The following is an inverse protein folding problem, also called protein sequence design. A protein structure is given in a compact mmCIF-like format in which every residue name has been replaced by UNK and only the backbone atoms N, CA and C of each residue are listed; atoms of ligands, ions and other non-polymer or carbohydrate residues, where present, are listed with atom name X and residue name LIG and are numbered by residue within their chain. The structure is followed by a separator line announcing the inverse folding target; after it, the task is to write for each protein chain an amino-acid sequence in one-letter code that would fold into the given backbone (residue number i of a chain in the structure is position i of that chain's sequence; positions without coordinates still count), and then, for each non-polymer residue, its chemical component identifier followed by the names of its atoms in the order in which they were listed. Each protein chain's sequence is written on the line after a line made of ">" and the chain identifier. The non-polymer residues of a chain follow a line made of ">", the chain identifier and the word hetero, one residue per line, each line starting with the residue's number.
data_IF_696560729178
#
_entry.id   IF_696560729178
#
_cell.length_a   1.000
_cell.length_b   1.000
_cell.length_c   1.000
_cell.angle_alpha   90.00
_cell.angle_beta   90.00
_cell.angle_gamma   90.00
#
_symmetry.space_group_name_H-M   'P 1'
#
loop_
_entity.id
_entity.type
_entity.pdbx_description
1 polymer ?
#
# COMPACT_ATOMS: atom_id res chain seq x y z
N UNK A 1 44.47 13.99 -1.31
CA UNK A 1 44.53 14.71 -2.48
C UNK A 1 44.64 13.93 -3.94
N UNK A 2 43.85 14.10 -4.71
CA UNK A 2 43.28 12.95 -6.02
C UNK A 2 43.45 11.86 -6.33
N UNK A 3 42.23 11.14 -6.67
CA UNK A 3 42.26 10.66 -7.85
C UNK A 3 41.62 9.34 -8.26
N UNK A 4 40.22 9.65 -8.77
CA UNK A 4 39.67 8.93 -9.55
C UNK A 4 40.35 7.49 -9.63
N UNK A 5 38.78 6.45 -9.93
CA UNK A 5 39.14 4.88 -10.59
C UNK A 5 37.52 4.89 -11.11
N UNK A 6 37.26 5.90 -12.26
CA UNK A 6 37.67 4.73 -13.17
C UNK A 6 35.81 4.33 -13.44
N UNK A 7 34.76 4.92 -14.15
CA UNK A 7 33.67 4.03 -15.13
C UNK A 7 34.80 3.43 -16.49
N UNK A 8 33.95 2.14 -16.72
CA UNK A 8 33.87 1.31 -17.99
C UNK A 8 33.53 -0.33 -17.37
N UNK A 9 32.76 -0.96 -17.87
CA UNK A 9 32.57 -0.94 -19.22
C UNK A 9 30.65 -1.36 -19.43
N UNK A 10 30.30 -1.65 -20.79
CA UNK A 10 29.09 -2.28 -21.64
C UNK A 10 29.21 -3.61 -20.96
N UNK A 11 27.99 -4.34 -21.40
CA UNK A 11 27.47 -5.85 -21.92
C UNK A 11 26.09 -6.35 -21.44
N UNK A 12 25.60 -6.07 -23.10
CA UNK A 12 25.52 -6.88 -23.93
C UNK A 12 24.92 -8.28 -23.84
N UNK A 13 23.91 -8.19 -23.96
CA UNK A 13 22.91 -9.74 -24.41
C UNK A 13 23.54 -10.91 -24.05
N UNK A 14 23.81 -11.83 -23.12
CA UNK A 14 23.25 -13.53 -23.59
C UNK A 14 22.70 -14.08 -22.61
N UNK A 15 22.28 -15.11 -22.42
CA UNK A 15 21.58 -15.99 -21.31
C UNK A 15 22.22 -17.07 -20.77
N UNK A 16 21.74 -16.75 -19.37
CA UNK A 16 21.59 -18.58 -18.95
C UNK A 16 20.77 -17.92 -17.39
N UNK A 17 19.65 -18.92 -16.82
CA UNK A 17 18.63 -17.88 -16.24
C UNK A 17 18.98 -17.51 -14.57
N UNK A 18 18.02 -16.71 -13.97
CA UNK A 18 18.31 -16.44 -12.70
C UNK A 18 17.32 -15.60 -12.15
N UNK A 19 16.44 -16.07 -10.96
CA UNK A 19 15.68 -15.41 -10.26
C UNK A 19 15.77 -13.61 -9.74
N UNK A 20 14.17 -13.22 -9.08
CA UNK A 20 14.65 -12.06 -8.82
C UNK A 20 13.79 -11.56 -7.51
N UNK A 21 14.76 -10.56 -6.43
CA UNK A 21 14.09 -10.46 -5.18
C UNK A 21 13.73 -8.77 -5.11
N UNK A 22 13.57 -8.48 -4.00
CA UNK A 22 12.96 -6.97 -4.39
C UNK A 22 12.76 -6.42 -2.70
N UNK A 23 13.15 -5.28 -2.18
CA UNK A 23 13.13 -5.02 -0.36
C UNK A 23 12.96 -3.12 -0.73
N UNK A 24 12.47 -3.34 0.44
CA UNK A 24 12.43 -1.84 0.83
C UNK A 24 12.56 -1.09 2.36
N UNK A 25 13.37 0.21 2.54
CA UNK A 25 13.92 -0.02 4.16
C UNK A 25 13.08 1.93 4.07
N UNK A 26 12.23 1.83 4.93
CA UNK A 26 11.74 3.30 5.90
C UNK A 26 12.41 3.79 7.15
N UNK A 27 13.02 4.94 7.37
CA UNK A 27 13.90 5.22 8.14
C UNK A 27 12.46 5.79 9.51
N UNK A 28 12.89 5.91 10.49
CA UNK A 28 13.00 6.42 12.22
C UNK A 28 12.20 8.16 12.61
N UNK A 29 10.85 7.96 13.46
CA UNK A 29 10.59 8.87 14.26
C UNK A 29 12.01 9.63 14.98
N UNK A 30 11.79 10.68 15.14
CA UNK A 30 12.64 11.66 16.15
C UNK A 30 11.57 12.46 16.93
N UNK A 31 11.96 12.41 17.92
CA UNK A 31 11.03 13.38 19.25
C UNK A 31 12.07 14.77 19.43
N UNK A 32 11.19 15.60 19.78
CA UNK A 32 11.36 16.87 20.37
C UNK A 32 12.06 17.99 18.70
N UNK A 33 11.00 18.99 19.04
CA UNK A 33 11.26 20.00 18.25
C UNK A 33 12.16 21.74 18.42
N UNK A 34 12.10 22.00 17.13
CA UNK A 34 12.13 23.81 16.71
C UNK A 34 12.82 24.40 15.96
N UNK A 35 12.02 24.73 14.99
CA UNK A 35 12.01 26.21 13.76
C UNK A 35 13.24 26.83 13.27
N UNK A 36 13.41 26.86 12.23
CA UNK A 36 12.39 27.76 11.52
C UNK A 36 13.08 28.32 9.90
N UNK A 37 12.13 27.92 8.79
CA UNK A 37 11.86 28.95 7.73
C UNK A 37 11.05 28.36 6.97
N UNK A 38 9.63 28.98 6.02
CA UNK A 38 7.96 28.31 5.96
C UNK A 38 8.31 27.58 4.42
N UNK A 39 8.68 26.83 3.41
CA UNK A 39 7.73 26.68 2.41
C UNK A 39 8.12 25.18 2.05
N UNK A 40 7.25 24.03 2.30
CA UNK A 40 7.47 22.77 1.66
C UNK A 40 8.06 21.82 2.99
N UNK A 41 6.85 22.12 4.12
CA UNK A 41 7.09 20.43 4.92
C UNK A 41 5.64 19.88 5.28
N UNK A 42 5.14 19.39 4.55
CA UNK A 42 3.60 19.00 4.49
C UNK A 42 3.22 17.64 3.34
N UNK A 43 2.81 16.93 3.82
CA UNK A 43 2.74 15.63 3.03
C UNK A 43 3.96 14.35 3.87
N UNK A 44 3.87 14.07 4.29
CA UNK A 44 3.55 12.51 4.64
C UNK A 44 3.97 12.46 6.00
N UNK A 45 3.17 12.16 6.83
CA UNK A 45 3.15 12.27 8.87
C UNK A 45 1.67 11.69 9.41
N UNK A 46 0.71 11.28 8.52
CA UNK A 46 -0.01 10.54 9.30
C UNK A 46 0.14 9.30 9.41
N UNK A 47 0.09 8.34 10.22
CA UNK A 47 0.92 7.20 10.39
C UNK A 47 -0.44 6.42 9.81
N UNK A 48 0.23 5.58 9.20
CA UNK A 48 -0.38 4.32 8.71
C UNK A 48 -0.47 3.29 10.30
N UNK A 49 -1.28 3.42 11.01
CA UNK A 49 -2.00 2.97 12.82
C UNK A 49 -2.77 1.38 11.94
N UNK A 50 -2.36 0.59 11.78
CA UNK A 50 -3.18 -0.93 11.69
C UNK A 50 -3.96 -0.94 13.02
N UNK A 51 -5.23 -0.43 12.04
CA UNK A 51 -6.62 -0.52 13.41
C UNK A 51 -6.51 -1.62 13.50
N UNK A 52 -7.07 -1.68 15.03
CA UNK A 52 -7.44 -3.50 15.17
C UNK A 52 -8.93 -3.90 15.57
N UNK A 53 -9.36 -4.33 15.04
CA UNK A 53 -10.49 -4.46 15.31
C UNK A 53 -11.39 -6.20 16.22
N UNK A 54 -11.64 -6.18 17.49
CA UNK A 54 -12.58 -4.79 18.29
C UNK A 54 -11.40 -3.90 18.90
N UNK A 55 -12.34 -3.03 18.37
CA UNK A 55 -11.44 -1.90 18.81
C UNK A 55 -12.27 -0.69 18.74
N UNK A 56 -11.82 0.98 19.67
CA UNK A 56 -11.67 2.05 18.66
C UNK A 56 -10.88 2.61 17.70
N UNK A 57 -11.57 3.26 16.69
CA UNK A 57 -11.25 4.29 15.34
C UNK A 57 -11.67 5.26 15.93
N UNK A 58 -10.45 5.91 15.88
CA UNK A 58 -10.55 7.70 15.90
C UNK A 58 -11.28 7.95 14.54
N UNK A 59 -12.16 9.12 14.16
CA UNK A 59 -12.24 9.37 13.20
C UNK A 59 -11.57 10.28 12.23
N UNK A 60 -10.85 11.22 13.36
CA UNK A 60 -9.55 11.84 12.72
C UNK A 60 -8.88 11.18 12.16
N UNK A 61 -8.45 9.41 11.97
CA UNK A 61 -7.35 8.57 11.76
C UNK A 61 -8.05 8.19 10.48
N UNK A 62 -8.53 8.68 9.84
CA UNK A 62 -8.84 8.27 8.23
C UNK A 62 -7.86 7.63 7.38
N UNK A 63 -7.84 7.02 6.21
CA UNK A 63 -6.71 6.55 5.78
C UNK A 63 -5.87 7.72 5.09
N UNK A 64 -4.76 7.73 4.97
CA UNK A 64 -3.88 8.48 4.49
C UNK A 64 -4.16 8.33 2.90
N UNK A 65 -3.57 8.89 2.06
CA UNK A 65 -3.35 8.91 0.09
C UNK A 65 -4.39 9.97 -0.15
N UNK A 66 -4.49 10.99 0.78
CA UNK A 66 -5.56 12.34 0.14
C UNK A 66 -7.12 12.40 -0.66
N UNK A 67 -7.39 12.87 -1.37
CA UNK A 67 -8.70 13.41 -1.34
C UNK A 67 -8.97 12.31 -2.96
N UNK A 68 -10.20 11.51 -2.61
CA UNK A 68 -10.23 10.45 -3.75
C UNK A 68 -9.65 8.61 -3.00
N UNK A 69 -8.72 9.20 -2.14
CA UNK A 69 -8.41 8.24 -1.80
C UNK A 69 -8.47 7.30 -0.43
N UNK A 70 -8.11 8.02 0.51
CA UNK A 70 -8.61 7.76 2.06
C UNK A 70 -9.74 8.70 2.40
N UNK A 71 -10.56 9.88 2.19
CA UNK A 71 -11.24 10.85 2.09
C UNK A 71 -11.73 11.31 1.27
N UNK A 72 -13.03 12.00 1.09
CA UNK A 72 -13.69 13.12 0.04
C UNK A 72 -14.09 14.31 0.26
N UNK A 73 -13.41 15.51 0.67
CA UNK A 73 -13.93 16.66 1.17
C UNK A 73 -14.31 17.23 -0.04
N UNK A 74 -14.89 18.51 0.13
CA UNK A 74 -15.46 19.54 -0.29
C UNK A 74 -14.48 20.58 -0.99
N UNK A 75 -13.94 20.78 -0.17
CA UNK A 75 -13.20 21.89 0.35
C UNK A 75 -11.38 21.38 -0.10
N UNK A 76 -10.44 21.74 0.31
CA UNK A 76 -9.19 21.60 -0.35
C UNK A 76 -8.28 21.45 0.89
N UNK A 77 -8.71 21.96 1.66
CA UNK A 77 -8.08 22.35 2.71
C UNK A 77 -9.09 22.47 4.31
N UNK A 78 -8.25 21.36 5.10
CA UNK A 78 -8.95 21.31 6.64
C UNK A 78 -9.35 23.04 7.07
N UNK A 79 -10.69 22.92 7.44
CA UNK A 79 -11.13 24.23 7.71
C UNK A 79 -10.91 24.65 9.13
N UNK A 80 -11.11 23.83 10.27
CA UNK A 80 -10.80 23.08 11.63
C UNK A 80 -9.68 23.39 11.70
N UNK A 81 -8.56 22.86 11.29
CA UNK A 81 -7.03 23.09 11.17
C UNK A 81 -6.53 22.58 11.97
N UNK A 82 -6.89 21.80 12.94
CA UNK A 82 -6.05 20.63 13.93
C UNK A 82 -5.63 19.23 13.46
N UNK A 83 -5.18 18.59 13.80
CA UNK A 83 -4.21 17.40 13.42
C UNK A 83 -3.87 17.43 12.56
N UNK A 84 -4.70 16.89 10.85
CA UNK A 84 -3.75 17.05 9.74
C UNK A 84 -4.38 17.98 9.10
N UNK A 85 -3.36 19.02 9.10
CA UNK A 85 -3.40 20.84 8.51
C UNK A 85 -3.27 20.75 7.15
N UNK A 86 -3.20 19.15 6.66
CA UNK A 86 -2.23 19.47 5.48
C UNK A 86 -3.29 18.39 4.58
N UNK A 87 -4.21 17.81 5.04
CA UNK A 87 -5.18 17.01 4.04
C UNK A 87 -6.41 17.96 4.19
N UNK A 88 -7.41 17.52 3.46
CA UNK A 88 -8.75 18.00 2.93
C UNK A 88 -9.82 18.43 4.48
N UNK A 89 -9.91 17.23 4.82
CA UNK A 89 -10.99 17.09 5.85
C UNK A 89 -10.68 17.82 7.03
N UNK A 90 -11.52 18.40 7.55
CA UNK A 90 -12.15 19.15 8.33
C UNK A 90 -12.07 18.84 9.66
N UNK A 91 -11.16 19.27 10.79
CA UNK A 91 -10.92 18.78 11.64
C UNK A 91 -10.24 19.51 12.64
N UNK A 92 -11.25 19.43 14.13
CA UNK A 92 -11.37 20.52 15.15
C UNK A 92 -11.29 19.94 16.36
N UNK A 93 -10.01 20.07 17.63
CA UNK A 93 -10.20 19.88 18.75
C UNK A 93 -11.68 19.25 19.17
N UNK A 94 -11.68 18.47 20.07
CA UNK A 94 -13.41 17.95 20.83
C UNK A 94 -13.40 18.81 22.13
N UNK A 95 -14.69 18.77 22.72
CA UNK A 95 -14.93 19.58 23.70
C UNK A 95 -15.52 18.04 24.62
N UNK A 96 -15.80 17.02 23.31
CA UNK A 96 -15.62 15.46 24.44
C UNK A 96 -14.94 15.49 24.91
N UNK A 97 -15.10 14.66 25.86
CA UNK A 97 -14.12 13.94 27.24
C UNK A 97 -13.15 12.66 26.86
N UNK A 98 -13.80 11.91 25.63
CA UNK A 98 -13.38 10.62 25.56
C UNK A 98 -12.80 10.69 24.07
N UNK A 99 -12.10 12.04 23.36
CA UNK A 99 -11.74 12.53 22.65
C UNK A 99 -10.16 13.45 22.61
N UNK A 100 -9.56 13.91 21.24
CA UNK A 100 -9.02 14.68 21.30
C UNK A 100 -9.45 15.65 20.32
N UNK A 101 -9.65 15.44 18.85
CA UNK A 101 -9.98 15.67 17.91
C UNK A 101 -11.60 15.23 17.79
N UNK A 102 -12.33 15.78 16.19
CA UNK A 102 -13.18 15.45 15.85
C UNK A 102 -13.13 16.06 14.68
N UNK A 103 -13.54 14.96 13.12
CA UNK A 103 -13.97 15.37 12.18
C UNK A 103 -15.07 16.38 12.28
N UNK A 104 -15.22 17.83 11.79
CA UNK A 104 -16.24 18.90 11.76
C UNK A 104 -16.58 19.49 10.57
N UNK A 105 -16.99 20.63 10.49
CA UNK A 105 -17.20 21.69 8.63
C UNK A 105 -18.32 20.09 8.13
N UNK A 106 -18.35 18.92 8.45
CA UNK A 106 -18.84 18.10 7.56
C UNK A 106 -20.17 18.62 6.44
N UNK A 107 -20.08 17.96 4.87
CA UNK A 107 -20.56 18.51 4.29
C UNK A 107 -21.70 16.99 3.41
N UNK A 108 -22.99 17.32 2.80
CA UNK A 108 -23.44 15.89 2.60
C UNK A 108 -22.46 15.11 1.44
N UNK A 109 -22.58 13.91 1.19
CA UNK A 109 -21.11 13.78 0.28
C UNK A 109 -20.02 13.50 0.02
N UNK A 110 -19.39 13.97 1.16
CA UNK A 110 -17.98 13.69 1.43
C UNK A 110 -18.43 12.21 2.33
N UNK A 111 -17.18 11.50 2.49
CA UNK A 111 -16.81 10.37 2.72
C UNK A 111 -15.26 9.99 3.47
N UNK A 112 -14.83 9.06 4.59
CA UNK A 112 -13.66 8.86 5.57
C UNK A 112 -13.86 7.45 4.89
N UNK A 113 -12.61 6.69 4.99
CA UNK A 113 -12.61 5.72 4.88
C UNK A 113 -11.62 4.87 5.96
N UNK A 114 -11.16 3.56 6.37
CA UNK A 114 -10.32 3.18 7.20
C UNK A 114 -10.49 1.68 7.00
N UNK A 115 -9.00 1.19 6.99
CA UNK A 115 -8.24 0.03 7.32
C UNK A 115 -8.44 -0.68 8.47
N UNK A 116 -8.84 -1.76 8.71
CA UNK A 116 -8.92 -2.46 9.66
C UNK A 116 -8.65 -3.88 9.32
N UNK A 117 -8.14 -4.12 10.82
CA UNK A 117 -7.42 -5.56 10.98
C UNK A 117 -8.60 -6.28 11.93
N UNK A 118 -9.29 -7.23 11.46
CA UNK A 118 -10.41 -7.85 12.39
C UNK A 118 -9.36 -9.36 13.15
N UNK A 119 -9.58 -9.11 14.35
CA UNK A 119 -8.44 -10.36 14.76
C UNK A 119 -9.51 -11.70 14.22
N UNK A 120 -11.10 -11.38 14.54
CA UNK A 120 -11.84 -12.90 14.44
C UNK A 120 -12.81 -12.92 13.46
N UNK A 121 -13.11 -13.66 12.80
CA UNK A 121 -15.06 -13.46 11.94
C UNK A 121 -15.59 -13.65 12.87
N UNK A 122 -16.86 -12.88 12.47
CA UNK A 122 -18.00 -12.78 13.34
C UNK A 122 -18.70 -11.12 13.04
N UNK A 123 -19.79 -11.34 13.40
CA UNK A 123 -20.36 -10.08 14.20
C UNK A 123 -20.12 -9.39 15.05
N UNK A 124 -20.39 -7.90 14.27
CA UNK A 124 -19.71 -6.27 15.05
C UNK A 124 -20.52 -5.37 14.95
N UNK A 125 -20.90 -4.85 16.10
CA UNK A 125 -21.66 -3.58 16.12
C UNK A 125 -21.39 -2.42 16.19
N UNK A 126 -21.26 -1.72 15.16
CA UNK A 126 -20.86 0.08 15.57
C UNK A 126 -21.15 0.98 15.87
N UNK A 127 -20.42 1.35 16.96
CA UNK A 127 -21.21 2.42 18.05
C UNK A 127 -20.39 3.56 17.52
N UNK A 128 -20.51 4.78 17.25
CA UNK A 128 -20.22 5.94 16.86
C UNK A 128 -20.29 7.43 17.67
N UNK A 129 -19.45 7.87 18.24
CA UNK A 129 -19.81 9.21 18.83
C UNK A 129 -19.58 10.23 18.00
N UNK A 130 -21.18 10.87 18.08
CA UNK A 130 -21.25 11.76 17.53
C UNK A 130 -22.32 12.91 17.98
N UNK A 131 -21.77 14.24 17.21
CA UNK A 131 -22.84 15.20 17.76
C UNK A 131 -23.58 15.88 16.63
N UNK A 132 -24.95 16.06 16.92
CA UNK A 132 -25.76 17.19 16.06
C UNK A 132 -26.72 17.94 16.73
N UNK A 133 -26.77 19.08 15.46
CA UNK A 133 -28.32 19.68 16.15
C UNK A 133 -29.01 19.82 15.19
N UNK A 134 -28.87 18.28 14.02
CA UNK A 134 -30.10 17.92 13.58
C UNK A 134 -30.17 16.76 12.82
N UNK A 135 -31.22 16.03 12.82
CA UNK A 135 -31.61 15.08 12.11
C UNK A 135 -30.55 14.25 11.15
N UNK A 136 -29.68 13.46 10.92
CA UNK A 136 -28.60 13.64 9.91
C UNK A 136 -28.38 12.47 9.48
N UNK A 137 -27.98 11.99 8.52
CA UNK A 137 -27.54 9.93 7.81
C UNK A 137 -26.29 9.85 7.84
N UNK A 138 -25.87 8.77 7.54
CA UNK A 138 -24.88 8.52 6.67
C UNK A 138 -24.76 7.05 6.41
N UNK A 139 -24.07 6.99 5.43
CA UNK A 139 -23.76 5.50 4.62
C UNK A 139 -23.20 5.01 4.67
N UNK A 140 -23.03 3.40 5.07
CA UNK A 140 -22.08 2.70 5.00
C UNK A 140 -21.56 1.30 4.10
N UNK A 141 -20.13 1.59 3.71
CA UNK A 141 -19.89 0.32 2.91
C UNK A 141 -18.79 -0.40 3.44
N UNK A 142 -18.61 -1.49 3.27
CA UNK A 142 -17.47 -2.36 3.50
C UNK A 142 -16.71 -3.30 2.58
N UNK A 143 -15.86 -2.89 2.57
CA UNK A 143 -14.86 -3.52 1.36
C UNK A 143 -15.80 -3.18 -0.13
N UNK A 144 -16.19 -2.06 -0.17
CA UNK A 144 -17.00 -1.17 -1.81
C UNK A 144 -18.07 -2.14 -1.96
N UNK A 145 -19.06 -2.77 -0.74
CA UNK A 145 -20.20 -3.24 -0.52
C UNK A 145 -20.66 -2.50 0.12
N UNK A 146 -21.87 -1.75 -0.55
CA UNK A 146 -23.20 -0.97 0.44
C UNK A 146 -24.17 -2.00 1.52
N UNK A 147 -23.51 -1.95 2.62
CA UNK A 147 -24.16 -2.14 3.98
C UNK A 147 -25.20 -1.79 3.92
N UNK A 148 -25.26 -0.59 4.24
CA UNK A 148 -26.79 0.57 4.41
C UNK A 148 -26.58 2.27 3.86
N UNK A 149 -27.55 2.01 3.04
CA UNK A 149 -27.65 3.46 2.32
C UNK A 149 -28.35 4.71 3.09
N UNK A 150 -28.98 4.27 4.33
CA UNK A 150 -29.04 5.56 5.44
C UNK A 150 -29.04 4.83 6.56
N UNK A 151 -27.84 5.02 7.85
CA UNK A 151 -28.22 4.93 8.81
C UNK A 151 -28.24 6.09 9.55
N UNK A 152 -29.17 5.83 10.22
CA UNK A 152 -29.88 7.77 10.89
C UNK A 152 -28.97 8.00 12.17
N UNK A 153 -28.43 9.16 12.56
CA UNK A 153 -28.14 9.90 13.43
C UNK A 153 -29.18 10.76 14.04
N UNK A 154 -29.61 11.18 15.32
CA UNK A 154 -30.49 11.35 16.18
C UNK A 154 -29.83 12.45 16.31
N UNK A 155 -31.02 13.73 16.07
CA UNK A 155 -30.18 15.04 16.39
C UNK A 155 -30.02 15.09 18.09
N UNK A 156 -28.74 15.34 18.54
CA UNK A 156 -28.25 15.62 19.99
C UNK A 156 -28.31 16.55 20.47
N UNK A 157 -28.64 18.17 20.05
CA UNK A 157 -28.62 19.06 20.61
C UNK A 157 -27.44 20.07 20.17
N UNK A 158 -26.60 19.42 19.63
CA UNK A 158 -25.12 19.23 19.96
C UNK A 158 -23.94 18.79 20.68
N UNK A 159 -24.58 18.30 21.63
CA UNK A 159 -24.07 17.29 23.14
C UNK A 159 -23.21 15.81 21.97
N UNK A 160 -22.06 15.55 22.91
CA UNK A 160 -21.91 14.16 22.38
C UNK A 160 -22.50 12.75 22.94
N UNK A 161 -23.02 12.54 21.97
CA UNK A 161 -23.59 10.81 22.15
C UNK A 161 -22.96 9.43 21.39
N UNK A 162 -23.27 8.68 21.88
CA UNK A 162 -22.85 7.11 21.72
C UNK A 162 -24.41 7.28 20.88
N UNK A 163 -24.47 7.15 19.17
CA UNK A 163 -25.51 6.67 18.98
C UNK A 163 -24.69 4.99 17.97
N UNK A 164 -25.83 3.99 18.29
CA UNK A 164 -25.26 2.78 17.36
C UNK A 164 -25.84 2.64 16.24
N UNK A 165 -25.33 2.28 15.56
CA UNK A 165 -25.09 2.46 13.66
C UNK A 165 -25.65 0.87 13.32
N UNK A 166 -26.75 0.72 12.61
CA UNK A 166 -27.51 -0.44 12.71
C UNK A 166 -27.27 -0.71 10.98
N UNK A 167 -26.96 -1.51 10.43
CA UNK A 167 -27.01 -3.16 10.93
C UNK A 167 -25.56 -3.35 11.71
N UNK A 168 -25.97 -4.43 12.37
CA UNK A 168 -24.35 -4.65 12.49
C UNK A 168 -23.60 -5.44 11.36
N UNK A 169 -22.84 -5.30 11.23
CA UNK A 169 -20.96 -5.87 10.70
C UNK A 169 -21.49 -6.94 10.01
N UNK A 170 -20.68 -7.77 9.61
CA UNK A 170 -20.64 -9.18 9.01
C UNK A 170 -18.93 -9.01 8.83
N UNK A 171 -17.81 -9.80 9.14
CA UNK A 171 -16.44 -9.83 9.02
C UNK A 171 -15.72 -11.11 9.14
N UNK A 172 -14.72 -11.40 8.57
CA UNK A 172 -13.94 -12.13 8.19
C UNK A 172 -12.91 -12.19 9.05
N UNK A 173 -11.94 -12.56 9.51
CA UNK A 173 -11.02 -12.22 9.93
C UNK A 173 -9.83 -11.71 8.83
N UNK A 174 -8.90 -10.70 9.28
CA UNK A 174 -8.40 -10.50 7.90
C UNK A 174 -8.52 -8.99 8.15
N UNK A 175 -7.76 -8.27 6.68
CA UNK A 175 -7.92 -6.75 6.56
C UNK A 175 -9.30 -6.72 6.06
N UNK A 176 -9.88 -5.74 6.32
CA UNK A 176 -11.37 -4.90 5.66
C UNK A 176 -10.82 -3.57 5.37
N UNK A 177 -11.63 -3.12 4.33
CA UNK A 177 -11.97 -1.63 4.62
C UNK A 177 -13.20 -0.98 4.67
N UNK A 178 -13.41 0.07 6.13
CA UNK A 178 -14.87 0.61 6.39
C UNK A 178 -14.76 2.31 5.82
N UNK A 179 -15.91 2.05 4.67
CA UNK A 179 -16.06 3.33 4.14
C UNK A 179 -17.46 4.04 5.07
N UNK A 180 -17.27 5.70 5.53
CA UNK A 180 -18.44 6.24 5.96
C UNK A 180 -18.38 7.38 4.82
N UNK A 181 -20.34 7.10 4.56
CA UNK A 181 -20.22 8.73 3.66
C UNK A 181 -21.37 9.49 4.55
N UNK A 182 -21.23 10.79 4.54
CA UNK A 182 -21.89 11.39 5.27
C UNK A 182 -22.95 12.28 3.94
N UNK A 183 -24.16 11.72 4.80
CA UNK A 183 -25.59 12.00 3.68
C UNK A 183 -26.38 13.46 4.21
N UNK A 184 -25.13 14.18 5.20
CA UNK A 184 -26.00 15.77 5.72
C UNK A 184 -24.92 16.24 6.33
N UNK A 185 -25.15 17.88 6.05
CA UNK A 185 -24.26 18.33 6.19
C UNK A 185 -23.95 18.24 8.21
N UNK A 186 -22.75 19.05 9.20
CA UNK A 186 -23.40 19.44 10.02
C UNK A 186 -23.05 18.33 11.03
N UNK A 187 -22.61 17.24 10.83
CA UNK A 187 -22.54 15.91 11.68
C UNK A 187 -21.14 16.51 12.15
N UNK A 188 -21.11 16.33 13.68
CA UNK A 188 -19.40 15.98 14.48
C UNK A 188 -19.23 14.85 15.07
N UNK A 189 -18.23 14.33 14.33
CA UNK A 189 -17.99 13.18 14.10
C UNK A 189 -16.66 12.86 15.02
N UNK A 190 -16.43 12.05 16.37
CA UNK A 190 -15.25 11.66 17.46
C UNK A 190 -14.53 10.66 16.79
N UNK A 191 -15.35 9.24 17.07
CA UNK A 191 -15.04 7.71 16.50
C UNK A 191 -15.83 7.21 16.20
N UNK A 192 -15.09 5.58 16.23
CA UNK A 192 -16.78 4.52 16.34
C UNK A 192 -15.49 3.60 16.87
N UNK A 193 -16.52 2.83 18.04
CA UNK A 193 -16.13 1.53 18.85
C UNK A 193 -16.74 -0.34 17.92
N UNK A 194 -16.00 -0.53 17.40
CA UNK A 194 -16.58 -1.47 16.69
C UNK A 194 -16.33 -2.95 17.74
N UNK A 195 -17.49 -2.96 18.52
CA UNK A 195 -17.66 -3.89 19.59
C UNK A 195 -18.25 -5.63 19.24
N UNK A 196 -17.52 -6.75 19.72
CA UNK A 196 -17.98 -7.55 19.24
C UNK A 196 -19.02 -8.09 19.76
N UNK A 197 -20.17 -8.58 18.91
CA UNK A 197 -21.46 -9.19 19.21
C UNK A 197 -21.47 -10.70 18.79
N UNK A 198 -21.06 -11.29 18.88
CA UNK A 198 -20.63 -12.87 18.00
C UNK A 198 -19.64 -13.04 17.29
N UNK A 199 -19.37 -14.01 17.60
CA UNK A 199 -17.76 -14.46 16.93
C UNK A 199 -18.14 -16.00 16.00
N UNK A 200 -17.90 -15.99 15.23
CA UNK A 200 -18.01 -17.32 14.47
C UNK A 200 -17.34 -18.52 14.41
N UNK A 201 -18.10 -20.04 14.33
CA UNK A 201 -16.85 -21.16 15.16
C UNK A 201 -16.12 -20.81 13.89
N UNK A 202 -14.31 -21.04 14.84
CA UNK A 202 -13.63 -21.32 13.81
C UNK A 202 -13.77 -22.63 13.53
N UNK A 203 -13.46 -23.07 12.08
CA UNK A 203 -13.94 -24.25 11.32
C UNK A 203 -12.51 -25.44 12.38
N UNK A 204 -13.10 -26.30 13.09
CA UNK A 204 -12.74 -26.85 13.67
C UNK A 204 -11.83 -27.94 12.58
N UNK A 205 -10.56 -28.07 12.67
CA UNK A 205 -9.52 -28.84 11.56
C UNK A 205 -10.03 -30.63 11.91
N UNK A 206 -11.27 -30.54 10.09
CA UNK A 206 -11.48 -31.69 10.18
C UNK A 206 -10.01 -32.82 9.65
N UNK A 207 -9.69 -33.54 10.41
CA UNK A 207 -8.95 -34.68 9.44
C UNK A 207 -9.48 -35.56 8.31
N UNK A 208 -9.09 -35.34 7.78
CA UNK A 208 -8.75 -36.02 6.44
C UNK A 208 -8.55 -36.84 6.34
N UNK A 209 -8.51 -38.03 6.93
CA UNK A 209 -7.84 -39.36 6.88
C UNK A 209 -7.40 -39.33 4.72
N UNK A 210 -6.21 -38.86 5.06
CA UNK A 210 -5.51 -39.09 3.43
C UNK A 210 -5.35 -40.52 3.29
N UNK A 211 -6.41 -41.23 2.34
CA UNK A 211 -5.98 -42.73 2.02
C UNK A 211 -4.33 -43.03 1.99
N UNK A 212 -4.40 -43.88 2.36
CA UNK A 212 -3.11 -44.54 2.30
C UNK A 212 -2.78 -45.38 1.34
N UNK A 213 -2.11 -45.06 0.13
CA UNK A 213 -1.38 -45.68 -1.16
C UNK A 213 -1.38 -47.34 -0.87
N UNK A 214 -2.12 -47.86 -1.58
CA UNK A 214 -1.86 -49.58 -1.04
C UNK A 214 -0.76 -49.42 -2.25
N UNK A 215 0.35 -50.37 -2.28
CA UNK A 215 1.40 -50.33 -3.45
C UNK A 215 0.50 -51.16 -4.72
N UNK A 216 0.54 -50.11 -5.70
CA UNK A 216 -0.09 -51.16 -6.73
C UNK A 216 1.35 -51.82 -7.94
N UNK A 217 1.51 -52.78 -7.30
CA UNK A 217 2.50 -53.71 -8.71
C UNK A 217 2.27 -53.16 -10.17
N UNK A 218 3.62 -52.45 -10.17
CA UNK A 218 4.34 -51.96 -11.80
C UNK A 218 4.05 -53.23 -12.59
N UNK A 219 3.11 -52.48 -13.02
CA UNK A 219 3.23 -53.40 -14.74
C UNK A 219 4.37 -53.42 -16.11
N UNK A 220 5.09 -53.97 -16.49
CA UNK A 220 5.73 -53.61 -17.30
C UNK A 220 5.42 -53.01 -18.51
N UNK A 221 6.03 -52.08 -18.80
CA UNK A 221 5.65 -51.09 -20.06
C UNK A 221 5.16 -52.10 -21.49
N UNK A 222 3.96 -51.94 -22.15
CA UNK A 222 4.31 -52.29 -23.25
C UNK A 222 3.88 -51.16 -24.49
N UNK A 223 4.60 -51.36 -25.18
CA UNK A 223 4.46 -50.11 -26.30
C UNK A 223 3.37 -50.23 -27.23
N UNK A 224 2.26 -48.85 -27.39
CA UNK A 224 1.33 -48.51 -28.23
C UNK A 224 1.79 -46.89 -28.81
N UNK A 225 1.27 -47.63 -30.49
CA UNK A 225 1.39 -46.54 -31.63
C UNK A 225 0.40 -45.13 -30.98
N UNK A 226 1.51 -44.34 -31.79
CA UNK A 226 0.76 -42.52 -31.58
C UNK A 226 0.03 -42.61 -32.64
N UNK A 227 -1.41 -42.03 -32.15
CA UNK A 227 -2.26 -41.18 -33.13
C UNK A 227 -1.89 -39.92 -33.37
N UNK A 228 -2.31 -39.28 -34.58
CA UNK A 228 -2.20 -38.55 -35.68
C UNK A 228 -3.18 -37.18 -35.03
N UNK A 229 -2.43 -35.96 -35.43
CA UNK A 229 -3.29 -34.63 -35.23
C UNK A 229 -4.66 -34.83 -35.99
N UNK A 230 -5.61 -33.91 -35.61
CA UNK A 230 -6.89 -33.88 -36.61
C UNK A 230 -7.17 -32.39 -36.54
N UNK A 231 -7.18 -32.01 -37.66
CA UNK A 231 -7.05 -30.53 -37.52
C UNK A 231 -8.61 -29.64 -37.59
N UNK A 232 -9.15 -29.17 -36.76
CA UNK A 232 -10.66 -28.55 -36.88
C UNK A 232 -10.34 -27.28 -36.71
N UNK A 233 -11.33 -26.65 -37.55
CA UNK A 233 -10.78 -24.80 -38.40
C UNK A 233 -11.23 -23.39 -36.80
N UNK A 234 -10.41 -22.72 -37.13
CA UNK A 234 -11.03 -21.60 -35.68
C UNK A 234 -12.21 -21.32 -36.67
N UNK A 235 -13.25 -20.11 -35.79
CA UNK A 235 -13.95 -19.38 -36.33
C UNK A 235 -13.20 -17.62 -35.91
N UNK A 236 -13.35 -16.62 -36.73
CA UNK A 236 -12.67 -15.14 -36.33
C UNK A 236 -13.45 -14.48 -35.73
N UNK A 237 -13.24 -13.56 -34.70
CA UNK A 237 -13.58 -12.76 -34.19
C UNK A 237 -13.91 -11.44 -35.05
N UNK A 238 -14.43 -10.77 -35.27
CA UNK A 238 -14.82 -9.72 -35.70
C UNK A 238 -14.69 -8.28 -35.05
N UNK A 239 -13.62 -7.17 -35.49
CA UNK A 239 -13.53 -6.44 -34.95
C UNK A 239 -14.70 -5.20 -35.12
N UNK A 240 -15.00 -4.91 -33.42
CA UNK A 240 -15.43 -3.50 -33.20
C UNK A 240 -15.13 -2.79 -32.54
N UNK A 241 -14.88 -1.27 -32.54
CA UNK A 241 -14.08 -0.35 -31.64
C UNK A 241 -14.89 -0.49 -30.42
N UNK A 242 -14.16 -0.64 -29.68
CA UNK A 242 -14.98 -0.56 -28.01
C UNK A 242 -13.93 0.66 -27.27
N UNK A 243 -15.23 1.26 -27.13
CA UNK A 243 -14.56 2.81 -26.42
C UNK A 243 -13.62 2.55 -25.01
N UNK A 244 -12.57 3.12 -25.17
CA UNK A 244 -11.49 3.46 -24.13
C UNK A 244 -12.29 3.52 -22.88
N UNK A 245 -12.35 2.49 -21.64
CA UNK A 245 -13.02 2.76 -20.61
C UNK A 245 -11.92 3.69 -19.49
N UNK A 246 -12.61 4.95 -18.92
CA UNK A 246 -11.50 5.60 -17.82
C UNK A 246 -11.46 4.07 -16.73
N UNK A 247 -10.42 3.77 -16.45
CA UNK A 247 -10.15 2.38 -15.62
C UNK A 247 -10.45 3.05 -13.78
N UNK A 248 -11.06 3.37 -13.08
CA UNK A 248 -11.08 2.81 -11.90
C UNK A 248 -10.89 1.99 -11.48
N UNK A 249 -9.23 2.25 -10.52
CA UNK A 249 -8.25 1.16 -9.88
C UNK A 249 -9.71 0.20 -9.21
N UNK A 250 -9.78 -0.97 -9.74
CA UNK A 250 -10.47 -2.28 -8.28
C UNK A 250 -8.95 -2.89 -7.91
N UNK A 251 -9.58 -3.06 -6.53
CA UNK A 251 -8.32 -3.66 -6.14
C UNK A 251 -8.14 -5.15 -6.29
N UNK A 252 -7.05 -5.47 -6.40
CA UNK A 252 -6.93 -7.27 -7.19
C UNK A 252 -7.26 -7.68 -6.20
N UNK A 253 -7.96 -9.49 -6.87
CA UNK A 253 -7.81 -10.55 -5.71
C UNK A 253 -6.62 -10.80 -5.07
N UNK A 254 -6.98 -11.27 -3.67
CA UNK A 254 -6.13 -10.99 -3.03
C UNK A 254 -4.66 -12.52 -3.10
N UNK A 255 -5.38 -13.01 -3.86
CA UNK A 255 -4.42 -14.56 -3.96
C UNK A 255 -3.61 -14.15 -6.00
N UNK A 256 -3.51 -13.09 -6.23
CA UNK A 256 -2.92 -13.04 -7.98
C UNK A 256 -1.65 -12.19 -7.20
N UNK A 257 -0.70 -12.86 -8.11
CA UNK A 257 0.74 -12.16 -7.98
C UNK A 257 0.11 -11.01 -9.35
N UNK A 258 0.59 -9.59 -8.58
CA UNK A 258 0.08 -8.20 -9.50
C UNK A 258 1.89 -7.80 -9.54
N UNK A 259 2.80 -8.24 -10.90
CA UNK A 259 3.93 -7.17 -11.54
C UNK A 259 4.07 -6.84 -12.32
N UNK A 260 4.85 -5.18 -12.52
CA UNK A 260 4.77 -5.11 -13.52
C UNK A 260 5.93 -3.82 -13.98
N UNK A 261 6.71 -3.69 -14.81
CA UNK A 261 8.13 -3.38 -15.05
C UNK A 261 7.68 -1.98 -15.86
N UNK A 262 7.77 -0.49 -15.49
CA UNK A 262 7.57 0.47 -15.98
C UNK A 262 8.79 1.42 -16.36
N UNK A 263 8.99 1.85 -17.71
CA UNK A 263 10.28 2.80 -17.62
C UNK A 263 9.61 4.22 -18.22
N UNK A 264 10.69 5.40 -17.27
CA UNK A 264 9.70 6.48 -17.04
C UNK A 264 10.98 7.57 -17.50
N UNK A 265 10.51 8.49 -18.99
CA UNK A 265 11.49 9.36 -19.35
C UNK A 265 11.38 10.77 -18.79
N UNK A 266 12.75 11.28 -18.68
CA UNK A 266 12.86 12.48 -18.18
C UNK A 266 12.85 13.02 -16.55
N UNK A 267 12.87 12.02 -15.87
CA UNK A 267 12.59 12.43 -14.68
C UNK A 267 14.14 12.71 -14.31
N UNK A 268 13.70 13.91 -13.45
CA UNK A 268 14.69 14.85 -12.93
C UNK A 268 14.49 15.41 -11.42
N UNK A 269 15.46 16.18 -11.02
CA UNK A 269 15.35 16.74 -9.73
C UNK A 269 14.60 17.85 -9.29
N UNK A 270 13.41 18.24 -10.26
CA UNK A 270 13.17 19.69 -10.30
C UNK A 270 11.55 19.57 -9.79
N UNK A 271 10.75 18.33 -10.36
CA UNK A 271 9.49 18.03 -9.91
C UNK A 271 9.34 16.46 -9.89
N UNK A 272 8.40 16.13 -8.77
CA UNK A 272 7.57 14.76 -8.98
C UNK A 272 7.33 14.24 -10.41
N UNK A 273 7.56 13.46 -10.75
CA UNK A 273 7.00 12.88 -11.88
C UNK A 273 5.75 11.63 -11.66
N UNK A 274 4.29 11.91 -11.78
CA UNK A 274 3.35 11.01 -11.68
C UNK A 274 3.34 10.04 -12.57
N UNK A 275 3.59 8.54 -11.78
CA UNK A 275 3.37 7.29 -13.04
C UNK A 275 2.26 6.17 -12.61
N UNK A 276 1.42 6.06 -13.68
CA UNK A 276 0.15 5.25 -14.01
C UNK A 276 0.98 3.99 -14.15
N UNK A 277 0.14 2.91 -13.63
CA UNK A 277 0.61 1.81 -13.87
C UNK A 277 -1.14 0.88 -14.33
N UNK A 278 -1.01 0.00 -15.11
CA UNK A 278 -1.82 -0.88 -15.57
C UNK A 278 -2.67 -1.86 -14.54
N UNK A 279 -1.65 -2.27 -13.25
CA UNK A 279 -2.20 -2.86 -12.64
C UNK A 279 -2.62 -2.42 -11.22
N UNK A 280 -3.14 -2.76 -10.34
CA UNK A 280 -3.59 -1.65 -9.18
C UNK A 280 -3.18 -2.62 -7.95
N UNK A 281 -2.59 -2.43 -7.18
CA UNK A 281 -2.16 -3.07 -5.84
C UNK A 281 -2.71 -3.02 -4.52
N UNK A 282 -2.55 -4.10 -3.67
CA UNK A 282 -3.26 -3.73 -2.46
C UNK A 282 -2.02 -3.08 -1.30
N UNK A 283 -1.02 -3.47 -1.43
CA UNK A 283 0.34 -3.46 -0.51
C UNK A 283 1.87 -3.33 -1.82
N UNK A 284 1.44 -2.30 -2.44
CA UNK A 284 2.49 -1.37 -3.40
C UNK A 284 4.15 -1.32 -3.14
N UNK A 285 4.97 -2.45 -3.75
CA UNK A 285 6.79 -2.48 -3.67
C UNK A 285 6.75 -1.85 -4.84
N UNK A 286 7.76 -1.25 -5.15
CA UNK A 286 8.23 -0.21 -5.88
C UNK A 286 10.09 0.10 -5.41
N UNK A 287 10.39 -0.91 -7.01
CA UNK A 287 12.04 -0.63 -6.68
C UNK A 287 12.56 0.07 -8.22
N UNK A 288 12.97 1.25 -8.41
CA UNK A 288 13.71 1.91 -9.37
C UNK A 288 15.41 2.13 -9.62
N UNK A 289 15.53 2.33 -11.17
CA UNK A 289 17.00 2.30 -10.74
C UNK A 289 17.15 3.42 -11.87
N UNK A 290 18.29 4.20 -12.44
CA UNK A 290 18.53 4.64 -13.07
C UNK A 290 19.51 4.43 -13.90
N UNK A 291 19.04 4.84 -15.16
CA UNK A 291 19.64 5.08 -16.70
C UNK A 291 20.36 6.09 -16.71
N UNK A 292 21.96 6.06 -16.52
CA UNK A 292 22.83 7.46 -16.40
C UNK A 292 22.93 7.74 -17.90
N UNK A 293 22.50 8.54 -18.31
CA UNK A 293 22.99 9.51 -20.09
C UNK A 293 23.14 10.35 -20.07
N UNK A 294 23.05 11.16 -19.46
CA UNK A 294 23.31 12.51 -19.11
C UNK A 294 23.70 13.25 -18.16
N UNK A 295 23.70 12.73 -16.83
CA UNK A 295 24.12 13.38 -15.84
C UNK A 295 25.23 11.89 -15.49
N UNK A 296 26.28 12.88 -14.96
CA UNK A 296 27.99 12.29 -14.87
C UNK A 296 27.97 12.42 -12.91
N UNK A 297 27.09 12.85 -12.37
CA UNK A 297 27.40 13.18 -11.04
C UNK A 297 26.63 11.73 -10.13
N UNK A 298 26.45 11.63 -8.90
CA UNK A 298 25.75 10.33 -8.29
C UNK A 298 24.18 11.18 -7.93
N UNK A 299 23.29 9.88 -8.58
CA UNK A 299 21.72 10.56 -8.15
C UNK A 299 20.95 8.92 -7.80
N UNK A 300 20.14 9.50 -7.42
CA UNK A 300 19.13 7.96 -6.29
C UNK A 300 17.70 8.56 -6.73
N UNK A 301 17.15 7.14 -7.49
CA UNK A 301 15.54 7.36 -7.17
C UNK A 301 14.72 8.17 -6.02
N UNK A 302 14.15 9.05 -6.07
CA UNK A 302 13.17 9.28 -4.14
C UNK A 302 11.94 8.47 -5.17
N UNK A 303 10.99 7.84 -4.25
CA UNK A 303 9.85 7.04 -4.31
C UNK A 303 8.80 7.92 -3.21
N UNK A 304 7.69 8.89 -3.77
CA UNK A 304 6.92 8.73 -2.47
C UNK A 304 5.19 8.68 -3.03
N UNK A 305 4.43 8.22 -2.40
CA UNK A 305 2.66 7.95 -2.91
C UNK A 305 2.36 6.63 -3.76
N UNK A 306 3.06 5.94 -2.93
CA UNK A 306 3.12 4.55 -3.94
C UNK A 306 1.43 4.10 -3.31
N UNK A 307 0.61 3.71 -3.86
CA UNK A 307 -0.88 3.40 -3.82
C UNK A 307 -1.68 3.36 -4.53
N UNK A 308 -2.21 1.67 -4.66
CA UNK A 308 -3.17 1.56 -6.04
C UNK A 308 -2.76 1.45 -6.98
N UNK A 309 -2.71 2.27 -8.59
CA UNK A 309 -2.48 2.13 -9.32
C UNK A 309 -1.30 3.07 -9.97
N UNK A 310 -0.68 3.57 -8.86
CA UNK A 310 0.29 4.87 -8.88
C UNK A 310 1.20 5.04 -8.09
N UNK A 311 2.57 6.19 -8.22
CA UNK A 311 3.45 6.24 -7.32
C UNK A 311 4.20 7.91 -8.10
N UNK A 312 4.98 8.41 -7.78
CA UNK A 312 5.48 9.20 -7.72
C UNK A 312 7.16 8.81 -7.84
N UNK A 313 7.71 9.59 -8.78
CA UNK A 313 9.31 8.99 -8.41
C UNK A 313 9.84 11.13 -8.92
N UNK A 314 11.12 11.26 -8.28
CA UNK A 314 12.37 12.24 -8.74
C UNK A 314 13.60 11.53 -8.45
N UNK A 315 14.50 12.24 -9.48
CA UNK A 315 15.76 12.36 -9.29
C UNK A 315 16.22 13.11 -7.92
N UNK A 316 17.55 12.59 -7.07
CA UNK A 316 18.35 13.37 -5.97
C UNK A 316 19.87 12.84 -6.38
N UNK A 317 20.19 14.48 -5.89
CA UNK A 317 21.41 13.99 -5.83
C UNK A 317 21.97 14.41 -4.46
N UNK A 318 23.15 13.63 -4.05
CA UNK A 318 23.70 13.84 -2.54
C UNK A 318 23.95 15.69 -2.10
N UNK A 319 24.42 16.27 -2.60
CA UNK A 319 24.38 17.41 -2.58
C UNK A 319 23.60 18.35 -3.37
N UNK A 320 22.47 17.85 -3.20
CA UNK A 320 21.52 18.84 -3.62
C UNK A 320 21.12 19.69 -5.22
N UNK A 321 22.41 19.21 -6.05
CA UNK A 321 22.40 19.58 -7.32
C UNK A 321 21.60 19.46 -8.24
N UNK A 322 21.27 20.36 -9.18
CA UNK A 322 19.92 20.15 -9.79
C UNK A 322 20.61 18.83 -11.08
N UNK A 323 19.76 18.04 -11.81
CA UNK A 323 19.98 16.64 -12.69
C UNK A 323 19.21 17.04 -13.89
N UNK A 324 20.00 16.54 -14.83
CA UNK A 324 18.87 16.38 -16.26
C UNK A 324 17.26 15.04 -15.90
N UNK A 325 17.09 15.70 -16.91
CA UNK A 325 16.20 14.66 -16.91
C UNK A 325 16.83 12.89 -17.27
N UNK A 326 16.64 11.98 -16.74
CA UNK A 326 16.85 10.73 -16.96
C UNK A 326 15.81 9.54 -17.38
N UNK A 327 16.23 8.76 -17.69
CA UNK A 327 15.53 7.36 -17.60
C UNK A 327 15.58 6.51 -16.71
N UNK A 328 14.24 5.88 -15.93
CA UNK A 328 14.14 5.69 -14.65
C UNK A 328 13.09 3.70 -14.70
N UNK A 329 13.98 3.01 -14.52
CA UNK A 329 13.47 2.00 -14.69
C UNK A 329 12.73 1.48 -13.48
N UNK A 330 11.64 0.53 -13.17
CA UNK A 330 10.97 0.59 -12.39
C UNK A 330 10.55 -1.02 -11.89
N UNK A 331 10.70 -1.96 -11.38
CA UNK A 331 9.61 -2.95 -10.74
C UNK A 331 8.74 -2.52 -9.81
N UNK A 332 7.20 -2.74 -9.99
CA UNK A 332 6.02 -2.97 -9.16
C UNK A 332 5.79 -4.30 -8.70
N UNK A 333 5.75 -4.07 -7.81
CA UNK A 333 5.14 -6.26 -7.28
C UNK A 333 4.13 -6.05 -6.13
N UNK A 334 3.47 -6.55 -5.94
CA UNK A 334 2.05 -7.27 -4.44
C UNK A 334 3.11 -7.40 -3.45
N UNK A 335 2.95 -7.00 -2.26
CA UNK A 335 3.96 -7.56 -1.25
C UNK A 335 3.35 -9.02 -0.91
N UNK A 336 4.11 -9.79 -0.77
CA UNK A 336 3.69 -11.26 -0.35
C UNK A 336 4.88 -12.33 -0.86
N UNK A 337 4.41 -13.40 -0.77
CA UNK A 337 5.16 -14.38 -1.26
C UNK A 337 4.50 -15.42 -2.10
N UNK A 338 5.17 -15.50 -3.54
CA UNK A 338 4.67 -15.78 -5.13
C UNK A 338 5.63 -17.11 -6.08
N UNK A 339 4.69 -17.59 -6.69
CA UNK A 339 5.52 -18.17 -7.50
C UNK A 339 5.54 -17.83 -8.83
N UNK A 340 6.56 -17.38 -9.77
CA UNK A 340 6.43 -17.01 -11.32
C UNK A 340 6.36 -18.13 -12.19
N UNK A 341 5.64 -18.08 -13.17
CA UNK A 341 4.58 -19.22 -13.95
C UNK A 341 5.58 -20.08 -14.41
N UNK A 342 6.97 -20.27 -14.37
CA UNK A 342 8.18 -21.05 -14.25
C UNK A 342 8.70 -21.88 -12.92
N UNK A 343 7.61 -21.57 -11.94
CA UNK A 343 8.13 -22.13 -10.74
C UNK A 343 9.12 -21.41 -9.99
N UNK A 344 9.75 -20.39 -10.25
CA UNK A 344 10.83 -19.68 -9.59
C UNK A 344 9.91 -18.83 -8.17
N UNK A 345 10.44 -19.23 -7.12
CA UNK A 345 10.03 -18.20 -5.84
C UNK A 345 10.51 -16.61 -5.72
N UNK A 346 9.42 -15.58 -5.96
CA UNK A 346 9.78 -14.71 -5.49
C UNK A 346 9.20 -14.04 -4.20
N UNK A 347 9.83 -13.39 -3.34
CA UNK A 347 8.91 -12.75 -2.65
C UNK A 347 9.31 -11.08 -2.49
N UNK A 348 8.36 -10.29 -2.06
CA UNK A 348 8.18 -8.59 -1.61
C UNK A 348 7.86 -8.70 -0.54
N UNK A 349 8.66 -7.42 0.16
CA UNK A 349 8.39 -6.60 1.62
C UNK A 349 8.86 -5.59 2.25
N UNK A 350 8.59 -4.92 2.58
CA UNK A 350 8.74 -3.43 3.13
C UNK A 350 9.02 -3.74 4.80
N UNK A 351 9.86 -3.21 4.96
CA UNK A 351 10.35 -3.01 6.42
C UNK A 351 11.09 -1.84 6.76
N UNK A 352 10.03 -0.93 7.80
CA UNK A 352 11.05 -0.15 8.27
C UNK A 352 12.14 -0.21 9.27
N UNK A 353 13.55 -0.14 8.74
CA UNK A 353 14.51 -0.05 9.72
C UNK A 353 14.92 1.26 10.08
N UNK A 354 15.37 0.79 11.35
CA UNK A 354 15.56 1.55 12.17
C UNK A 354 17.42 1.45 12.30
N UNK A 355 18.25 1.60 11.12
CA UNK A 355 19.60 1.53 11.21
C UNK A 355 20.44 2.01 10.07
N UNK A 356 20.85 2.90 9.96
CA UNK A 356 21.39 3.71 8.70
C UNK A 356 22.69 3.06 8.88
N UNK A 357 23.58 3.08 8.14
CA UNK A 357 24.93 2.86 8.22
C UNK A 357 25.74 3.90 7.60
N UNK A 358 26.25 4.36 7.39
CA UNK A 358 27.31 5.27 7.01
C UNK A 358 28.85 5.20 6.75
N UNK A 359 29.80 6.32 6.19
CA UNK A 359 31.07 5.80 6.28
C UNK A 359 31.84 4.73 7.37
N UNK A 360 32.18 4.20 7.09
CA UNK A 360 32.88 3.31 8.64
C UNK A 360 31.43 2.46 9.58
N UNK A 361 30.33 2.56 9.48
CA UNK A 361 29.49 1.77 10.03
C UNK A 361 29.21 0.71 9.12
N UNK A 362 29.09 -0.50 9.73
CA UNK A 362 28.54 -1.26 8.73
C UNK A 362 27.42 -2.09 9.61
N UNK A 363 26.95 -2.00 10.55
CA UNK A 363 26.00 -2.50 11.37
C UNK A 363 24.73 -3.28 10.82
N UNK A 364 24.33 -2.57 9.91
CA UNK A 364 22.73 -3.34 8.98
C UNK A 364 21.99 -4.00 9.86
N UNK A 365 20.95 -4.26 9.18
CA UNK A 365 19.51 -4.64 9.92
C UNK A 365 19.63 -6.19 9.15
N UNK A 366 19.35 -7.43 10.14
CA UNK A 366 19.28 -8.87 9.76
C UNK A 366 17.93 -8.83 9.35
N UNK A 367 17.85 -9.20 8.21
CA UNK A 367 16.69 -9.55 7.77
C UNK A 367 16.40 -11.50 7.20
N UNK A 368 15.69 -11.95 7.52
CA UNK A 368 15.44 -13.12 7.08
C UNK A 368 14.19 -13.47 5.64
N UNK A 369 14.61 -14.34 4.74
CA UNK A 369 13.51 -15.00 3.91
C UNK A 369 12.30 -15.12 4.43
N UNK A 370 11.17 -15.78 3.84
CA UNK A 370 10.10 -15.93 4.26
C UNK A 370 9.63 -17.79 3.22
N UNK A 371 10.70 -17.16 2.45
CA UNK A 371 10.57 -18.61 1.60
C UNK A 371 12.29 -19.07 1.35
N UNK A 372 12.46 -20.30 1.26
CA UNK A 372 13.82 -20.81 1.08
C UNK A 372 14.36 -20.43 -0.57
N UNK A 373 15.99 -20.12 -0.51
CA UNK A 373 16.61 -19.48 -1.46
C UNK A 373 17.69 -20.25 -2.35
N UNK A 374 18.32 -20.83 -3.32
CA UNK A 374 19.58 -21.37 -3.40
C UNK A 374 20.59 -19.95 -3.84
N UNK A 375 20.10 -19.33 -4.63
CA UNK A 375 21.15 -17.64 -5.13
C UNK A 375 19.93 -16.77 -4.92
N UNK A 376 19.70 -16.42 -4.00
CA UNK A 376 18.75 -15.17 -4.38
C UNK A 376 19.34 -13.83 -4.94
N UNK A 377 18.36 -13.00 -6.07
CA UNK A 377 19.07 -11.64 -6.48
C UNK A 377 18.31 -10.63 -5.82
N UNK A 378 19.30 -9.92 -5.07
CA UNK A 378 18.40 -8.93 -3.78
C UNK A 378 18.43 -7.97 -4.46
N UNK A 379 17.01 -7.21 -4.79
CA UNK A 379 16.98 -6.12 -5.05
C UNK A 379 16.51 -5.17 -4.05
N UNK A 380 16.70 -3.80 -3.81
CA UNK A 380 16.10 -2.61 -3.06
C UNK A 380 15.83 -1.87 -3.49
N UNK A 381 15.28 -0.64 -2.57
CA UNK A 381 14.93 0.86 -2.65
C UNK A 381 14.84 1.36 -1.11
N UNK A 382 15.15 2.52 -0.75
CA UNK A 382 15.42 3.44 -0.15
C UNK A 382 13.47 4.34 0.00
N UNK A 383 12.49 4.01 0.42
CA UNK A 383 11.71 4.97 0.49
C UNK A 383 12.21 6.48 0.81
N UNK A 384 12.66 7.26 0.18
CA UNK A 384 13.76 8.40 0.69
C UNK A 384 13.00 9.36 0.84
N UNK A 385 11.49 9.53 0.35
CA UNK A 385 11.38 10.78 0.60
C UNK A 385 10.63 11.16 2.37
N UNK A 386 10.17 10.25 3.28
CA UNK A 386 10.08 10.95 4.43
C UNK A 386 11.61 10.86 4.86
N UNK A 387 12.86 10.58 4.72
CA UNK A 387 13.81 10.87 5.38
C UNK A 387 14.73 12.01 4.50
N UNK A 388 15.01 13.37 4.60
CA UNK A 388 15.68 14.48 3.81
C UNK A 388 17.20 13.84 3.47
N UNK A 389 17.62 12.92 4.22
CA UNK A 389 18.87 12.14 4.26
C UNK A 389 19.50 12.02 2.67
N UNK A 390 20.41 11.38 2.48
CA UNK A 390 20.34 10.72 1.08
C UNK A 390 20.49 9.37 1.37
N UNK A 391 20.07 8.44 0.78
CA UNK A 391 20.21 6.85 1.22
C UNK A 391 19.90 6.05 0.51
N UNK A 392 21.23 4.88 0.03
CA UNK A 392 20.59 4.02 -0.80
C UNK A 392 20.57 2.62 -0.32
N UNK A 393 20.06 1.58 -0.68
CA UNK A 393 19.75 0.58 -0.43
C UNK A 393 21.01 -0.41 -1.10
N UNK A 394 21.44 -1.21 0.23
CA UNK A 394 22.74 -2.47 -0.17
C UNK A 394 22.36 -3.29 0.71
N UNK A 395 22.81 -4.27 0.10
CA UNK A 395 22.38 -5.80 0.71
C UNK A 395 23.29 -6.96 1.16
N UNK A 396 23.90 -7.27 2.31
CA UNK A 396 24.92 -8.25 1.86
C UNK A 396 24.73 -10.26 2.95
N UNK A 397 25.10 -10.93 2.16
CA UNK A 397 25.30 -12.14 2.29
C UNK A 397 25.74 -12.06 3.89
N UNK A 398 26.54 -13.47 4.78
CA UNK A 398 26.96 -13.75 5.69
C UNK A 398 28.62 -13.18 5.41
N UNK A 399 29.11 -13.27 4.41
CA UNK A 399 30.44 -12.71 4.00
C UNK A 399 30.52 -10.88 3.54
N UNK A 400 32.05 -10.28 3.36
CA UNK A 400 31.78 -9.29 3.26
C UNK A 400 32.83 -8.72 2.11
N UNK A 401 32.75 -9.82 1.33
CA UNK A 401 33.21 -10.26 0.03
C UNK A 401 32.18 -10.68 -1.15
N UNK A 402 32.22 -9.58 -1.89
CA UNK A 402 31.08 -9.91 -3.38
C UNK A 402 32.24 -10.75 -3.73
N UNK A 403 30.96 -11.99 -4.76
CA UNK A 403 31.11 -12.79 -5.36
C UNK A 403 31.28 -12.56 -6.60
#
# INVERSE_FOLDING_TARGET
>A
MSSFARLFSYMLYLLIGTVFLLFIIAGIRSTAAFASNPAQIILDLCDYNEQKVPGRIEAEDFDCGGEGVGYSDTTIANTGGAYRPLEGVDISPTDDISGTYHITDTVAGEWLRYDVLVDAAGTYQLMARVASTTTAAVKISVDNTVISTSIPISDTAGAWEDQNWLPELHFTAGAHVIEVSLLNDGIYYNYFDLITVKLDPTPTPTFTNTPTLTPTNTLTPTNTLTPTPSNTPTLTPSNTPTNTPTHTPVPPPADTLQMETVVIDGVNSSSWTQVRLINSYNRMIVVCTVNYRHNIVPEVVRIQEAFLDGFQVRLQNPAGLPLQGEQVHCLVIEEGQWQLPDGRAIEAQRYISTVTDHQNSWVGEQQTYRQEYENPVVLGQVMSYNDPGWSVFWSRGSSQQQA
#
